data_IF_861375308683
#
_entry.id   IF_861375308683
#
_cell.length_a   1.000
_cell.length_b   1.000
_cell.length_c   1.000
_cell.angle_alpha   90.00
_cell.angle_beta   90.00
_cell.angle_gamma   90.00
#
_symmetry.space_group_name_H-M   'P 1'
#
loop_
_entity.id
_entity.type
_entity.pdbx_description
1 polymer ?
#
# COMPACT_ATOMS: atom_id res chain seq x y z
N UNK A 1 -27.99 4.63 10.02
CA UNK A 1 -27.05 5.56 10.02
C UNK A 1 -26.12 5.95 8.71
N UNK A 2 -26.66 6.33 7.87
CA UNK A 2 -25.74 6.38 7.01
C UNK A 2 -24.39 7.57 6.86
N UNK A 3 -23.09 6.03 6.63
CA UNK A 3 -21.86 6.68 7.00
C UNK A 3 -21.53 7.61 5.86
N UNK A 4 -22.01 8.64 6.14
CA UNK A 4 -21.28 9.94 4.79
C UNK A 4 -20.18 9.67 4.91
N UNK A 5 -19.15 9.53 3.77
CA UNK A 5 -18.15 9.66 3.49
C UNK A 5 -17.59 11.15 3.84
N UNK A 6 -16.83 11.28 4.77
CA UNK A 6 -16.40 12.96 4.84
C UNK A 6 -15.27 13.42 3.92
N UNK A 7 -15.90 14.25 3.07
CA UNK A 7 -15.01 15.44 2.07
C UNK A 7 -14.45 16.66 2.28
N UNK A 8 -13.32 17.25 1.89
CA UNK A 8 -12.60 18.03 1.97
C UNK A 8 -12.85 18.73 0.73
N UNK A 9 -13.14 19.85 0.71
CA UNK A 9 -12.91 20.71 -0.64
C UNK A 9 -11.29 21.36 -0.77
N UNK A 10 -11.16 21.14 -2.07
CA UNK A 10 -9.63 21.91 -2.48
C UNK A 10 -10.34 23.11 -3.89
N UNK A 11 -10.28 24.26 -3.54
CA UNK A 11 -10.88 25.53 -4.06
C UNK A 11 -9.16 25.68 -5.37
N UNK A 12 -9.41 25.56 -6.17
CA UNK A 12 -7.98 25.77 -7.41
C UNK A 12 -8.62 26.89 -8.42
N UNK A 13 -8.27 28.23 -8.34
CA UNK A 13 -9.33 29.31 -8.59
C UNK A 13 -10.42 28.91 -8.52
N UNK A 14 -11.46 28.77 -9.38
CA UNK A 14 -13.02 28.58 -9.60
C UNK A 14 -13.22 27.83 -9.51
N UNK A 15 -12.43 26.52 -9.46
CA UNK A 15 -13.00 25.07 -9.84
C UNK A 15 -12.68 24.36 -8.25
N UNK A 16 -14.20 24.04 -7.80
CA UNK A 16 -13.78 23.43 -6.54
C UNK A 16 -13.64 21.46 -7.00
N UNK A 17 -12.68 20.64 -6.25
CA UNK A 17 -12.48 19.22 -6.08
C UNK A 17 -12.27 19.06 -4.37
N UNK A 18 -13.05 17.48 -4.69
CA UNK A 18 -13.88 16.68 -3.56
C UNK A 18 -13.07 15.83 -3.59
N UNK A 19 -12.18 15.61 -2.25
CA UNK A 19 -11.29 14.71 -1.34
C UNK A 19 -11.48 13.78 -0.40
N UNK A 20 -11.78 12.65 -0.70
CA UNK A 20 -11.60 12.21 0.71
C UNK A 20 -10.60 11.89 1.80
N UNK A 21 -10.66 11.80 3.03
CA UNK A 21 -9.57 11.42 3.74
C UNK A 21 -8.42 10.25 3.03
N UNK A 22 -9.01 8.86 2.42
CA UNK A 22 -8.15 8.30 1.82
C UNK A 22 -7.22 8.48 1.04
N UNK A 23 -8.07 9.80 -0.25
CA UNK A 23 -7.55 10.50 -0.81
C UNK A 23 -6.04 10.90 -0.39
N UNK A 24 -6.56 11.73 0.83
CA UNK A 24 -5.60 13.14 0.93
C UNK A 24 -4.53 12.12 1.92
N UNK A 25 -4.63 10.75 2.31
CA UNK A 25 -3.71 10.18 2.79
C UNK A 25 -2.52 9.25 2.01
N UNK A 26 -3.40 9.24 0.90
CA UNK A 26 -2.44 8.26 -0.21
C UNK A 26 -1.38 8.74 -0.37
N UNK A 27 -0.38 9.89 -0.74
CA UNK A 27 0.93 10.25 -0.70
C UNK A 27 1.38 10.44 0.68
N UNK A 28 0.98 10.49 1.76
CA UNK A 28 1.28 11.28 2.96
C UNK A 28 2.35 10.81 3.89
N UNK A 29 3.52 11.81 4.71
CA UNK A 29 2.60 13.54 4.68
C UNK A 29 2.60 14.29 3.17
N UNK A 30 1.62 15.19 3.18
CA UNK A 30 1.54 16.18 2.13
C UNK A 30 0.83 17.49 2.61
N UNK A 31 1.11 18.45 1.81
CA UNK A 31 -0.06 19.39 2.20
C UNK A 31 -1.28 19.36 2.93
N UNK A 32 -1.55 18.35 2.02
CA UNK A 32 -3.61 18.41 2.21
C UNK A 32 -3.65 17.16 3.43
N UNK A 33 -2.75 16.34 4.12
CA UNK A 33 -2.44 16.15 5.05
C UNK A 33 -2.39 17.40 6.39
N UNK A 34 -1.81 17.56 5.74
CA UNK A 34 -1.35 18.49 7.11
C UNK A 34 -2.32 20.02 7.27
N UNK A 35 -3.20 20.33 6.37
CA UNK A 35 -3.79 21.21 6.33
C UNK A 35 -5.78 21.16 6.25
N UNK A 36 -5.59 20.13 5.77
CA UNK A 36 -7.25 19.37 5.80
C UNK A 36 -7.21 18.32 7.00
N UNK A 37 -6.18 17.82 7.35
CA UNK A 37 -6.70 16.88 8.21
C UNK A 37 -5.64 17.51 9.99
N UNK A 38 -4.60 17.54 9.97
CA UNK A 38 -3.43 17.86 11.16
C UNK A 38 -4.15 19.43 12.17
N UNK A 39 -4.58 20.51 10.60
CA UNK A 39 -5.47 21.69 11.28
C UNK A 39 -6.87 21.62 11.11
N UNK A 40 -7.13 20.30 10.86
CA UNK A 40 -8.66 20.16 10.67
C UNK A 40 -9.88 21.43 10.23
N UNK A 41 -8.84 21.69 8.67
CA UNK A 41 -9.35 22.72 7.91
C UNK A 41 -10.54 21.75 7.18
N UNK A 42 -11.31 22.49 6.51
CA UNK A 42 -12.84 21.53 5.68
C UNK A 42 -12.34 21.68 4.36
N UNK A 43 -12.05 23.12 4.05
CA UNK A 43 -11.44 23.68 3.00
C UNK A 43 -10.44 24.45 2.47
N UNK A 44 -9.34 24.14 1.62
CA UNK A 44 -8.53 25.23 1.37
C UNK A 44 -8.71 25.66 0.06
N UNK A 45 -8.53 26.82 -0.42
CA UNK A 45 -8.10 27.48 -1.68
C UNK A 45 -6.72 27.96 -1.92
N UNK A 46 -6.49 27.66 -3.85
CA UNK A 46 -4.91 27.87 -3.80
C UNK A 46 -5.05 28.31 -5.44
N UNK A 47 -4.20 28.96 -5.16
CA UNK A 47 -3.95 29.57 -6.87
C UNK A 47 -2.86 28.95 -8.14
N UNK A 48 -3.70 27.92 -8.45
CA UNK A 48 -2.84 26.77 -9.07
C UNK A 48 -3.39 26.47 -10.44
N UNK A 49 -3.02 25.88 -11.36
CA UNK A 49 -3.53 25.45 -12.35
C UNK A 49 -4.73 24.26 -12.55
N UNK A 50 -5.59 24.23 -12.75
CA UNK A 50 -6.87 23.33 -12.11
C UNK A 50 -6.90 22.14 -12.87
N UNK A 51 -6.02 22.53 -14.24
CA UNK A 51 -6.29 21.39 -14.91
C UNK A 51 -5.06 19.82 -14.83
N UNK A 52 -4.04 21.09 -14.20
CA UNK A 52 -2.59 20.08 -13.79
C UNK A 52 -3.49 19.23 -12.28
N UNK A 53 -3.94 20.37 -11.21
CA UNK A 53 -4.86 20.07 -10.01
C UNK A 53 -5.59 18.98 -10.49
N UNK A 54 -6.16 18.73 -11.37
CA UNK A 54 -7.25 17.34 -11.56
C UNK A 54 -6.20 16.11 -12.32
N UNK A 55 -5.10 16.50 -12.46
CA UNK A 55 -3.90 15.06 -12.85
C UNK A 55 -3.35 14.98 -10.95
N UNK A 56 -3.19 15.26 -10.55
CA UNK A 56 -3.16 15.55 -9.25
C UNK A 56 -4.25 14.66 -8.21
N UNK A 57 -5.29 14.84 -8.87
CA UNK A 57 -6.52 14.44 -8.29
C UNK A 57 -6.20 12.71 -8.69
N UNK A 58 -6.41 12.78 -9.92
CA UNK A 58 -5.96 10.93 -10.45
C UNK A 58 -4.75 10.23 -9.99
N UNK A 59 -3.69 11.42 -9.49
CA UNK A 59 -2.78 10.05 -9.05
C UNK A 59 -3.13 10.37 -7.59
N UNK A 60 -3.59 11.04 -7.12
CA UNK A 60 -4.38 10.54 -5.27
C UNK A 60 -5.01 9.25 -5.28
N UNK A 61 -6.15 9.17 -6.60
CA UNK A 61 -6.66 7.79 -6.74
C UNK A 61 -5.98 6.87 -7.21
N UNK A 62 -4.55 6.86 -7.07
CA UNK A 62 -3.40 5.93 -7.18
C UNK A 62 -3.76 5.71 -8.50
N UNK A 63 -3.74 6.42 -9.58
CA UNK A 63 -3.30 6.61 -11.39
C UNK A 63 -2.05 6.51 -11.34
N UNK A 64 -0.88 6.11 -12.32
CA UNK A 64 -0.34 6.27 -13.09
C UNK A 64 -1.06 7.41 -13.78
N UNK A 65 0.14 8.79 -13.55
CA UNK A 65 -0.41 9.82 -14.43
C UNK A 65 0.31 9.88 -15.63
N UNK A 66 1.36 8.92 -16.02
CA UNK A 66 2.37 9.12 -17.25
C UNK A 66 2.44 8.11 -18.00
N UNK A 67 2.44 8.32 -19.35
CA UNK A 67 2.79 9.41 -20.00
C UNK A 67 1.79 10.18 -19.92
N UNK A 68 1.50 11.43 -19.80
CA UNK A 68 0.67 12.67 -19.94
C UNK A 68 0.04 12.45 -21.26
N UNK A 69 -1.69 11.96 -21.32
CA UNK A 69 -2.16 12.09 -21.93
C UNK A 69 -2.76 13.36 -22.42
N UNK A 70 -2.28 13.73 -23.77
CA UNK A 70 -3.02 15.46 -24.48
C UNK A 70 -4.01 15.64 -24.79
N UNK A 71 -4.81 14.53 -24.16
CA UNK A 71 -6.75 15.14 -24.88
C UNK A 71 -6.73 15.92 -22.94
N UNK A 72 -6.13 15.42 -21.96
CA UNK A 72 -6.22 15.59 -20.94
C UNK A 72 -5.32 17.20 -20.50
N UNK A 73 -4.38 17.82 -21.20
CA UNK A 73 -4.03 18.75 -21.27
C UNK A 73 -4.95 19.90 -21.79
N UNK A 74 -4.58 21.24 -20.93
CA UNK A 74 -5.23 22.49 -21.87
C UNK A 74 -4.58 22.92 -23.15
N UNK A 75 -5.33 23.56 -24.22
CA UNK A 75 -4.94 23.28 -25.33
C UNK A 75 -3.69 24.65 -25.92
N UNK A 76 -3.57 25.10 -24.40
CA UNK A 76 -2.09 25.82 -24.37
C UNK A 76 -1.19 25.45 -23.81
N UNK A 77 -0.74 24.36 -23.65
CA UNK A 77 0.00 23.35 -23.19
C UNK A 77 0.79 22.18 -23.28
N UNK A 78 1.86 22.44 -23.98
CA UNK A 78 2.09 20.96 -24.44
C UNK A 78 2.73 19.83 -23.24
N UNK A 79 2.74 18.46 -23.53
CA UNK A 79 2.96 16.95 -22.65
C UNK A 79 4.38 17.39 -21.88
N UNK A 80 5.18 18.01 -22.38
CA UNK A 80 6.63 18.54 -21.88
C UNK A 80 6.15 19.93 -20.88
N UNK A 81 5.80 20.78 -20.89
CA UNK A 81 5.47 21.87 -20.55
C UNK A 81 4.68 21.53 -19.03
N UNK A 82 3.59 20.98 -19.55
CA UNK A 82 2.73 20.22 -18.43
C UNK A 82 3.38 19.01 -17.57
N UNK A 83 4.60 18.37 -18.03
CA UNK A 83 5.10 17.59 -16.88
C UNK A 83 5.99 18.61 -15.73
N UNK A 84 7.04 19.49 -16.52
CA UNK A 84 7.47 20.40 -16.24
C UNK A 84 6.68 20.98 -14.71
N UNK A 85 5.91 21.69 -14.94
CA UNK A 85 4.61 22.24 -14.39
C UNK A 85 3.99 21.54 -13.33
N UNK A 86 3.27 20.06 -14.18
CA UNK A 86 3.32 18.91 -12.60
C UNK A 86 4.28 18.80 -11.83
N UNK A 87 5.38 18.57 -12.00
CA UNK A 87 7.09 18.72 -10.88
C UNK A 87 6.43 20.06 -9.91
N UNK A 88 6.89 21.29 -10.31
CA UNK A 88 6.96 22.39 -9.90
C UNK A 88 5.43 21.90 -8.99
N UNK A 89 4.07 21.73 -9.10
CA UNK A 89 2.58 21.45 -8.41
C UNK A 89 3.24 20.34 -7.36
N UNK A 90 3.71 19.45 -7.98
CA UNK A 90 4.28 18.08 -7.24
C UNK A 90 4.55 18.46 -5.78
N UNK A 91 5.94 19.33 -5.85
CA UNK A 91 7.01 19.68 -5.46
C UNK A 91 6.24 20.54 -3.90
N UNK A 92 5.68 21.74 -4.44
CA UNK A 92 4.94 22.56 -3.55
C UNK A 92 3.32 21.82 -3.13
N UNK A 93 2.58 20.92 -3.35
CA UNK A 93 2.42 19.98 -2.45
C UNK A 93 2.26 18.75 -1.75
N UNK A 94 4.27 18.71 -1.70
CA UNK A 94 4.79 17.55 -0.82
C UNK A 94 4.38 15.92 -1.39
N UNK A 95 4.02 16.11 -2.86
CA UNK A 95 3.77 14.82 -3.07
C UNK A 95 4.99 13.70 -3.81
N UNK A 96 5.58 13.20 -2.83
CA UNK A 96 7.04 12.54 -2.59
C UNK A 96 6.51 11.28 -3.98
N UNK A 97 5.76 10.60 -3.23
CA UNK A 97 5.47 9.75 -4.36
C UNK A 97 5.59 9.81 -6.14
N UNK A 98 4.26 10.71 -5.97
CA UNK A 98 4.09 11.62 -7.67
C UNK A 98 5.75 11.92 -7.73
N UNK A 99 6.96 12.77 -7.72
CA UNK A 99 8.20 12.75 -7.67
C UNK A 99 8.60 11.74 -8.38
N UNK A 100 8.68 10.92 -7.60
CA UNK A 100 9.35 9.51 -7.70
C UNK A 100 8.89 9.51 -8.62
N UNK A 101 7.62 9.12 -8.93
CA UNK A 101 6.94 8.69 -10.56
C UNK A 101 7.31 9.68 -11.56
N UNK A 102 7.63 10.59 -11.64
CA UNK A 102 7.48 11.66 -12.77
C UNK A 102 8.97 11.19 -12.82
N UNK A 103 10.33 10.82 -11.90
CA UNK A 103 11.52 10.85 -12.20
C UNK A 103 12.08 9.21 -12.79
N UNK A 104 10.98 8.41 -12.44
CA UNK A 104 11.28 7.18 -12.69
C UNK A 104 10.23 6.85 -12.85
N UNK A 105 9.08 6.59 -14.03
CA UNK A 105 7.89 6.16 -14.53
C UNK A 105 7.98 4.89 -14.22
N UNK A 106 7.10 4.02 -13.84
CA UNK A 106 7.41 2.46 -13.50
C UNK A 106 6.68 2.01 -15.07
N UNK A 107 7.13 0.64 -15.57
CA UNK A 107 6.50 0.53 -16.55
C UNK A 107 5.44 0.02 -16.28
N UNK A 108 4.49 0.08 -17.63
CA UNK A 108 3.02 -0.01 -17.31
C UNK A 108 2.57 -1.38 -17.04
N UNK A 109 1.91 -1.36 -15.90
CA UNK A 109 1.54 -2.67 -15.47
C UNK A 109 2.48 -3.79 -14.75
N UNK A 110 3.30 -2.93 -14.52
CA UNK A 110 4.62 -3.60 -13.26
C UNK A 110 3.79 -4.38 -11.60
N UNK A 111 4.58 -4.96 -11.25
CA UNK A 111 3.72 -5.61 -10.15
C UNK A 111 3.72 -4.36 -9.03
N UNK A 112 4.94 -3.52 -9.09
CA UNK A 112 4.79 -2.33 -7.74
C UNK A 112 3.44 -1.61 -8.60
N UNK A 113 3.14 -0.87 -9.70
CA UNK A 113 2.30 -0.15 -9.83
C UNK A 113 1.16 -0.74 -9.66
N UNK A 114 0.69 -1.67 -9.73
CA UNK A 114 0.28 -3.22 -9.40
C UNK A 114 -0.73 -2.64 -7.42
N UNK A 115 0.47 -3.11 -6.96
CA UNK A 115 0.95 -2.36 -5.60
C UNK A 115 0.40 -1.26 -4.97
N UNK A 116 0.87 -0.35 -5.28
CA UNK A 116 0.21 1.30 -5.18
C UNK A 116 -1.19 1.56 -5.69
N UNK A 117 -2.18 0.69 -6.11
CA UNK A 117 -3.39 1.21 -6.15
C UNK A 117 -4.45 0.00 -5.21
N UNK A 118 -3.81 -0.75 -3.93
CA UNK A 118 -4.25 -1.68 -3.62
C UNK A 118 -3.72 -0.96 -1.90
N UNK A 119 -5.00 -0.70 -0.78
CA UNK A 119 -4.96 -1.20 0.34
C UNK A 119 -3.57 -1.95 0.87
N UNK A 120 -2.59 -1.36 1.91
CA UNK A 120 -1.53 -1.84 1.65
C UNK A 120 -2.13 -3.03 3.53
N UNK A 121 -1.91 -3.92 3.87
CA UNK A 121 -2.56 -4.64 4.91
C UNK A 121 -1.34 -5.66 5.41
N UNK A 122 -1.18 -5.68 6.85
CA UNK A 122 0.04 -6.51 7.15
C UNK A 122 -0.91 -7.71 8.19
N UNK A 123 -0.37 -9.01 7.26
CA UNK A 123 -0.95 -10.44 8.45
C UNK A 123 0.21 -11.06 8.86
N UNK A 124 -0.13 -11.34 9.83
CA UNK A 124 0.70 -12.81 10.66
C UNK A 124 -0.48 -13.74 10.77
N UNK A 125 0.27 -14.71 10.24
CA UNK A 125 -0.19 -16.35 9.95
C UNK A 125 1.09 -17.34 10.90
N UNK A 126 -0.23 -17.80 11.79
CA UNK A 126 0.56 -19.08 12.82
C UNK A 126 0.21 -20.18 12.71
N UNK A 127 1.04 -21.34 13.27
CA UNK A 127 0.56 -22.61 13.48
C UNK A 127 1.27 -23.19 14.68
N UNK A 128 0.80 -23.57 15.59
CA UNK A 128 1.37 -24.63 16.98
C UNK A 128 1.04 -25.90 16.30
N UNK A 129 2.44 -26.55 16.08
CA UNK A 129 2.07 -27.96 16.16
C UNK A 129 3.28 -28.67 15.72
N UNK A 130 3.34 -30.13 15.14
CA UNK A 130 4.34 -31.00 14.89
C UNK A 130 4.53 -31.28 13.24
N UNK A 131 5.62 -31.80 12.58
CA UNK A 131 5.61 -32.31 10.91
C UNK A 131 6.17 -30.94 10.24
N UNK A 132 5.82 -31.25 8.95
CA UNK A 132 6.65 -30.01 7.88
C UNK A 132 5.69 -29.44 7.29
N UNK A 133 5.70 -28.00 7.27
CA UNK A 133 4.67 -26.64 6.74
C UNK A 133 3.56 -27.09 6.15
N UNK A 134 4.43 -27.65 4.85
CA UNK A 134 3.60 -28.18 3.43
C UNK A 134 3.07 -29.36 3.34
N UNK A 135 2.94 -29.85 4.44
CA UNK A 135 2.15 -30.74 5.17
C UNK A 135 1.02 -30.63 6.39
N UNK A 136 0.55 -29.37 6.41
CA UNK A 136 -0.45 -28.84 7.43
C UNK A 136 -1.59 -28.65 6.53
N UNK A 137 -2.56 -29.17 6.77
CA UNK A 137 -3.87 -29.04 6.68
C UNK A 137 -4.57 -27.02 6.43
N UNK A 138 -4.62 -26.45 6.00
CA UNK A 138 -4.80 -25.00 5.61
C UNK A 138 -4.89 -24.64 6.59
N UNK A 139 -6.87 -24.88 7.18
CA UNK A 139 -7.39 -24.67 8.38
C UNK A 139 -7.02 -24.60 9.91
N UNK A 140 -5.73 -25.45 9.71
CA UNK A 140 -4.95 -25.07 11.07
C UNK A 140 -4.08 -23.81 11.45
N UNK A 141 -3.98 -23.01 10.01
CA UNK A 141 -3.41 -21.77 10.22
C UNK A 141 -4.25 -20.83 10.77
N UNK A 142 -4.16 -20.20 11.94
CA UNK A 142 -4.50 -18.69 11.93
C UNK A 142 -3.80 -17.61 11.58
N UNK A 143 -4.90 -16.80 10.88
CA UNK A 143 -4.49 -15.50 9.68
C UNK A 143 -4.96 -14.64 10.72
N UNK A 144 -4.31 -13.77 10.90
CA UNK A 144 -4.72 -12.20 12.16
C UNK A 144 -4.20 -11.18 10.73
N UNK A 145 -4.96 -9.80 11.00
CA UNK A 145 -4.60 -8.58 10.81
C UNK A 145 -3.86 -7.85 11.90
N UNK A 146 -2.76 -7.68 11.44
CA UNK A 146 -1.78 -7.11 12.10
C UNK A 146 -1.10 -5.44 12.12
N UNK A 147 -1.28 -4.20 12.90
CA UNK A 147 -1.25 -3.07 12.72
C UNK A 147 0.22 -2.85 12.45
N UNK A 148 0.44 -2.22 11.26
CA UNK A 148 2.12 -1.76 10.98
C UNK A 148 2.74 -1.57 12.13
N UNK A 149 2.60 -0.80 13.02
CA UNK A 149 3.27 -0.51 14.22
C UNK A 149 3.60 -1.28 15.11
N UNK A 150 2.78 -2.47 15.37
CA UNK A 150 2.90 -3.88 16.04
C UNK A 150 3.92 -4.74 14.85
N UNK A 151 3.80 -4.55 14.01
CA UNK A 151 4.73 -5.23 13.20
C UNK A 151 6.29 -4.94 13.18
N UNK A 152 6.39 -3.41 12.86
CA UNK A 152 7.80 -2.65 13.16
C UNK A 152 8.35 -3.39 14.10
N UNK A 153 7.50 -2.66 15.13
CA UNK A 153 8.03 -3.41 16.80
C UNK A 153 8.95 -5.11 16.68
N UNK A 154 7.87 -5.75 16.04
CA UNK A 154 8.24 -7.26 16.39
C UNK A 154 9.52 -7.55 15.46
N UNK A 155 9.58 -6.83 14.53
CA UNK A 155 10.59 -6.79 13.58
C UNK A 155 12.16 -6.41 14.18
N UNK A 156 11.89 -5.19 14.91
CA UNK A 156 12.90 -4.98 15.22
C UNK A 156 13.54 -5.63 16.50
N UNK A 157 12.99 -5.88 17.47
CA UNK A 157 12.82 -6.94 18.81
C UNK A 157 13.17 -8.26 18.37
N UNK A 158 12.70 -9.43 17.58
CA UNK A 158 12.71 -10.31 17.10
C UNK A 158 13.87 -10.16 15.65
N UNK A 159 15.34 -10.22 16.10
CA UNK A 159 15.91 -10.23 15.23
C UNK A 159 16.30 -12.12 14.50
N UNK A 160 15.05 -12.97 14.40
CA UNK A 160 14.36 -14.27 14.18
C UNK A 160 14.30 -14.41 12.77
N UNK A 161 13.77 -13.35 12.08
CA UNK A 161 13.20 -13.53 10.71
C UNK A 161 13.76 -13.83 9.61
N UNK A 162 14.66 -14.33 9.63
CA UNK A 162 16.25 -15.08 8.39
C UNK A 162 16.82 -13.94 8.12
N UNK A 163 17.93 -14.74 7.92
CA UNK A 163 19.50 -14.43 6.78
C UNK A 163 19.32 -14.23 5.54
N UNK A 164 18.81 -13.96 4.64
CA UNK A 164 18.48 -14.04 3.30
C UNK A 164 19.79 -14.47 2.67
N UNK A 165 20.73 -14.86 3.69
CA UNK A 165 22.03 -14.89 2.24
C UNK A 165 22.14 -16.51 2.55
N UNK A 166 21.44 -17.43 3.26
CA UNK A 166 21.93 -18.67 3.18
C UNK A 166 21.44 -20.05 2.51
N UNK A 167 22.32 -20.32 1.30
CA UNK A 167 21.34 -21.28 0.90
C UNK A 167 20.02 -22.17 1.37
N UNK A 168 20.20 -22.66 2.72
CA UNK A 168 19.14 -23.69 3.47
C UNK A 168 18.05 -22.72 3.99
N UNK A 169 18.18 -21.58 3.86
CA UNK A 169 17.06 -20.87 3.83
C UNK A 169 16.23 -19.96 2.66
N UNK A 170 17.19 -19.69 1.72
CA UNK A 170 16.12 -20.09 -0.09
C UNK A 170 15.44 -20.82 -0.08
N UNK A 171 15.59 -22.17 0.35
CA UNK A 171 14.92 -23.72 0.07
C UNK A 171 13.48 -23.47 1.01
N UNK A 172 13.76 -23.20 2.45
CA UNK A 172 12.98 -23.06 3.55
C UNK A 172 12.15 -21.79 3.25
N UNK A 173 12.42 -20.60 2.47
CA UNK A 173 11.55 -19.44 1.69
C UNK A 173 10.72 -19.91 0.87
N UNK A 174 11.22 -20.90 -0.50
CA UNK A 174 10.35 -21.30 -1.42
C UNK A 174 9.09 -22.11 -0.50
N UNK A 175 9.69 -22.93 0.11
CA UNK A 175 8.43 -24.02 0.96
C UNK A 175 7.77 -22.95 1.90
N UNK A 176 7.98 -22.00 2.60
CA UNK A 176 7.31 -21.04 2.53
C UNK A 176 6.32 -19.67 2.37
N UNK A 177 6.74 -19.66 1.00
CA UNK A 177 6.29 -19.17 -0.30
C UNK A 177 4.93 -20.05 -0.60
N UNK A 178 5.47 -21.22 -0.63
CA UNK A 178 4.41 -22.02 -1.67
C UNK A 178 3.43 -22.00 -0.95
N UNK A 179 3.15 -22.12 0.56
CA UNK A 179 2.23 -22.39 1.70
C UNK A 179 1.71 -21.67 2.06
N UNK A 180 2.41 -20.18 1.92
CA UNK A 180 1.33 -19.18 2.35
C UNK A 180 0.45 -18.76 0.94
N UNK A 181 0.81 -18.71 -0.03
CA UNK A 181 0.33 -18.54 -1.37
C UNK A 181 -0.94 -19.72 -1.28
N UNK A 182 -0.69 -20.60 -0.70
CA UNK A 182 -2.09 -21.47 -0.20
C UNK A 182 -3.47 -20.75 0.67
N UNK A 183 -2.57 -20.45 1.74
CA UNK A 183 -3.19 -19.87 3.11
C UNK A 183 -3.89 -18.79 2.63
N UNK A 184 -3.12 -17.99 1.99
CA UNK A 184 -3.75 -16.66 1.69
C UNK A 184 -5.07 -16.75 0.28
N UNK A 185 -5.14 -17.73 -0.57
CA UNK A 185 -5.63 -17.51 -1.14
C UNK A 185 -7.39 -18.11 -0.25
N UNK A 186 -7.11 -19.38 0.60
CA UNK A 186 -7.77 -19.81 1.23
C UNK A 186 -8.70 -18.49 2.37
N UNK A 187 -7.73 -17.84 2.81
CA UNK A 187 -8.24 -16.82 3.76
C UNK A 187 -9.37 -15.66 2.85
N UNK A 188 -8.96 -15.41 1.85
CA UNK A 188 -9.74 -14.28 0.93
C UNK A 188 -9.49 -14.04 -0.06
N UNK A 189 -10.37 -14.30 -1.00
CA UNK A 189 -10.47 -13.80 -2.43
C UNK A 189 -10.21 -12.00 -2.37
N UNK A 190 -9.93 -11.53 -1.28
CA UNK A 190 -9.86 -9.72 -1.96
C UNK A 190 -7.92 -9.59 -2.14
N UNK A 191 -7.47 -10.53 -1.73
CA UNK A 191 -5.86 -10.37 -1.92
C UNK A 191 -5.63 -10.38 -3.02
N UNK A 192 -5.02 -9.49 -3.53
CA UNK A 192 -4.07 -9.48 -5.06
C UNK A 192 -3.13 -10.17 -5.36
N UNK A 193 -2.22 -9.22 -4.06
CA UNK A 193 -0.98 -9.26 -3.95
C UNK A 193 -0.54 -9.28 -3.22
N UNK A 194 0.87 -10.09 -2.54
CA UNK A 194 1.96 -10.08 -1.33
C UNK A 194 2.99 -10.71 -1.46
N UNK A 195 4.12 -10.09 -0.28
CA UNK A 195 4.48 -9.96 -0.17
C UNK A 195 5.27 -10.70 1.25
N UNK A 196 6.53 -11.56 1.26
CA UNK A 196 6.94 -12.79 2.21
C UNK A 196 7.82 -11.35 3.17
N UNK A 197 7.79 -11.25 4.48
CA UNK A 197 8.26 -10.01 4.96
C UNK A 197 9.76 -10.90 5.65
N UNK A 198 8.91 -12.02 6.65
CA UNK A 198 9.26 -12.86 7.23
C UNK A 198 8.97 -14.40 7.68
N UNK A 199 9.80 -14.85 7.99
CA UNK A 199 8.84 -16.49 9.09
C UNK A 199 9.68 -16.91 10.04
N UNK A 200 9.66 -17.75 11.29
CA UNK A 200 9.93 -17.99 12.51
C UNK A 200 9.34 -19.44 12.62
N UNK A 201 10.31 -20.11 13.18
CA UNK A 201 10.05 -21.61 14.07
C UNK A 201 10.63 -21.55 14.85
N UNK A 202 9.70 -21.69 16.55
CA UNK A 202 10.22 -21.56 17.63
C UNK A 202 9.38 -23.15 18.64
N UNK A 203 10.55 -23.59 19.16
CA UNK A 203 10.30 -24.78 20.03
C UNK A 203 9.39 -24.55 21.27
N UNK A 204 8.49 -25.10 21.00
CA UNK A 204 7.58 -25.28 22.23
C UNK A 204 7.08 -26.24 22.95
N UNK A 205 8.30 -27.40 23.10
CA UNK A 205 7.97 -28.89 23.77
C UNK A 205 7.41 -29.88 23.37
N UNK A 206 7.54 -30.90 23.88
CA UNK A 206 6.61 -32.14 22.84
C UNK A 206 6.49 -32.53 21.67
N UNK A 207 8.06 -31.94 21.20
CA UNK A 207 8.30 -32.02 19.31
C UNK A 207 6.86 -30.86 18.91
N UNK A 208 6.46 -29.80 19.27
CA UNK A 208 5.56 -28.83 18.60
C UNK A 208 6.65 -27.69 18.86
N UNK A 209 5.69 -26.88 17.77
CA UNK A 209 6.97 -25.69 16.96
C UNK A 209 5.39 -24.70 16.69
N UNK A 210 5.89 -23.45 17.31
CA UNK A 210 5.08 -22.43 17.09
C UNK A 210 6.00 -21.70 15.70
N UNK A 211 5.05 -21.81 14.04
CA UNK A 211 5.40 -21.01 13.31
C UNK A 211 4.65 -20.00 12.95
N UNK A 212 5.77 -18.96 12.54
CA UNK A 212 4.90 -17.56 12.34
C UNK A 212 5.51 -17.26 11.01
N UNK A 213 4.50 -17.08 10.11
CA UNK A 213 4.96 -16.04 8.79
C UNK A 213 4.34 -14.87 8.72
N UNK A 214 5.30 -13.82 8.08
CA UNK A 214 4.60 -12.57 8.10
C UNK A 214 4.40 -12.21 7.07
N UNK A 215 3.34 -11.90 6.47
CA UNK A 215 3.33 -10.62 5.00
C UNK A 215 2.99 -9.97 4.91
N UNK A 216 3.17 -8.98 3.91
CA UNK A 216 2.18 -7.90 3.45
C UNK A 216 1.67 -8.30 2.41
N UNK A 217 0.14 -7.90 2.36
CA UNK A 217 -0.59 -8.09 1.23
C UNK A 217 -1.34 -6.99 0.89
N UNK A 218 -1.82 -7.13 -0.19
CA UNK A 218 -3.00 -5.93 -1.19
C UNK A 218 -4.23 -6.31 -1.78
N UNK A 219 -5.10 -5.63 -1.24
CA UNK A 219 -6.50 -5.78 -1.82
C UNK A 219 -6.77 -4.88 -2.34
N UNK A 220 -8.15 -4.59 -2.89
CA UNK A 220 -8.61 -3.22 -3.63
C UNK A 220 -9.49 -2.76 -2.59
N UNK A 221 -9.88 -3.47 -1.31
CA UNK A 221 -10.77 -2.63 -0.57
C UNK A 221 -9.64 -2.66 0.98
N UNK A 222 -10.31 -2.39 1.89
CA UNK A 222 -10.44 -2.09 3.33
C UNK A 222 -10.55 -4.14 3.68
N UNK A 223 -9.47 -5.10 4.44
CA UNK A 223 -9.51 -6.15 4.25
C UNK A 223 -10.57 -6.58 5.22
N UNK A 224 -11.65 -7.28 4.94
CA UNK A 224 -12.70 -7.79 5.70
C UNK A 224 -11.85 -9.46 5.80
N UNK A 225 -11.41 -10.19 6.42
CA UNK A 225 -11.20 -11.42 6.94
C UNK A 225 -12.32 -12.25 7.97
N UNK A 226 -13.04 -13.32 7.00
CA UNK A 226 -13.61 -14.73 7.77
C UNK A 226 -12.40 -15.26 8.74
N UNK A 227 -12.70 -14.72 10.08
CA UNK A 227 -12.04 -15.07 10.98
C UNK A 227 -13.13 -16.47 11.59
#
# INVERSE_FOLDING_TARGET
MAGGTMTYKVIIEDQVFKLTKTQIHFDSPNYFTFHLLDKSEEEVELTRDPHLFRIIVDYLNGYCVVPLRQDRLPPTMSPDIALANLRVDAEFYQLHGLLDMLDSPPPPMSLEYRKQRLFPHYLMITHLGKGKVEAIALDRFHVMLVERRQFDDWFRTENKFTDRTNKYQLVTAAQVRGVTNKILKHASSQIQEWDLLGWSKEYQGDGNYLRTILVQVWSQSELSMRL
#
